data_IF_169377475449
#
_entry.id   IF_169377475449
#
_cell.length_a   1.000
_cell.length_b   1.000
_cell.length_c   1.000
_cell.angle_alpha   90.00
_cell.angle_beta   90.00
_cell.angle_gamma   90.00
#
_symmetry.space_group_name_H-M   'P 1'
#
loop_
_entity.id
_entity.type
_entity.pdbx_description
1 polymer ?
#
# COMPACT_ATOMS: atom_id res chain seq x y z
N UNK A 1 16.22 -8.28 12.20
CA UNK A 1 15.25 -8.96 11.92
C UNK A 1 14.42 -9.53 10.65
N UNK A 2 14.82 -10.67 10.04
CA UNK A 2 15.64 -11.08 8.56
C UNK A 2 14.42 -10.84 7.70
N UNK A 3 13.51 -10.86 7.85
CA UNK A 3 12.03 -10.61 6.95
C UNK A 3 12.04 -8.88 6.50
N UNK A 4 12.66 -8.50 7.96
CA UNK A 4 12.53 -6.67 7.15
C UNK A 4 13.80 -6.40 6.14
N UNK A 5 14.74 -6.90 6.55
CA UNK A 5 15.78 -6.97 5.36
C UNK A 5 15.42 -7.37 3.83
N UNK A 6 15.00 -9.05 4.15
CA UNK A 6 14.62 -9.27 2.58
C UNK A 6 13.77 -8.57 2.18
N UNK A 7 12.68 -8.17 2.97
CA UNK A 7 11.57 -7.46 2.17
C UNK A 7 11.91 -5.72 1.42
N UNK A 8 12.98 -5.11 2.19
CA UNK A 8 13.57 -3.90 2.04
C UNK A 8 14.69 -4.17 0.62
N UNK A 9 15.37 -5.10 0.68
CA UNK A 9 16.16 -5.53 -0.08
C UNK A 9 15.83 -5.87 -1.31
N UNK A 10 14.09 -6.49 -1.34
CA UNK A 10 14.09 -6.74 -2.73
C UNK A 10 12.86 -5.40 -3.51
N UNK A 11 13.04 -4.47 -2.48
CA UNK A 11 12.11 -3.25 -2.87
C UNK A 11 12.69 -2.63 -3.97
N UNK A 12 12.28 -3.22 -5.59
CA UNK A 12 12.58 -2.24 -6.86
C UNK A 12 12.31 -0.67 -7.17
N UNK A 13 11.91 -0.01 -6.30
CA UNK A 13 10.77 1.09 -6.76
C UNK A 13 10.65 1.41 -5.05
N UNK A 14 10.23 3.28 -4.71
CA UNK A 14 9.81 3.71 -3.78
C UNK A 14 8.07 3.33 -3.41
N UNK A 15 7.66 2.45 -4.80
CA UNK A 15 6.27 1.95 -4.27
C UNK A 15 6.08 0.30 -3.56
N UNK A 16 7.38 -0.06 -3.66
CA UNK A 16 7.90 -1.64 -3.04
C UNK A 16 7.99 -0.85 -1.15
N UNK A 17 8.31 0.60 -0.89
CA UNK A 17 8.44 1.08 0.53
C UNK A 17 7.14 1.24 0.68
N UNK A 18 6.49 2.13 -0.07
CA UNK A 18 5.20 2.67 0.87
C UNK A 18 4.09 1.86 0.59
N UNK A 19 4.13 1.20 -0.45
CA UNK A 19 3.27 -0.22 -0.33
C UNK A 19 1.70 0.63 -0.93
N UNK A 20 1.54 0.26 -1.84
CA UNK A 20 -0.30 0.51 -2.28
C UNK A 20 -0.87 -0.64 -0.78
N UNK A 21 -2.06 0.40 -0.12
CA UNK A 21 -2.51 0.13 0.77
C UNK A 21 -3.39 -1.13 0.79
N UNK A 22 -3.75 -1.39 -0.94
CA UNK A 22 -4.82 -2.38 -1.08
C UNK A 22 -4.37 -3.70 -1.08
N UNK A 23 -2.71 -3.56 -1.34
CA UNK A 23 -1.47 -4.97 -1.69
C UNK A 23 -1.14 -5.24 0.20
N UNK A 24 -1.94 -4.49 1.20
CA UNK A 24 -1.10 -5.12 2.52
C UNK A 24 -2.81 -5.85 3.36
N UNK A 25 -2.19 -6.96 3.77
CA UNK A 25 -2.86 -7.76 4.86
C UNK A 25 -1.99 -7.08 6.10
N UNK A 26 -3.36 -7.13 7.22
CA UNK A 26 -2.66 -7.15 8.70
C UNK A 26 -4.11 -7.29 9.51
N UNK A 27 -2.83 -7.64 11.09
CA UNK A 27 -3.76 -7.99 11.90
C UNK A 27 -4.69 -6.98 12.45
N UNK A 28 -6.17 -7.08 12.44
CA UNK A 28 -6.53 -5.59 12.70
C UNK A 28 -6.17 -5.02 14.24
N UNK A 29 -5.94 -6.18 15.06
CA UNK A 29 -5.72 -5.41 16.98
C UNK A 29 -4.40 -5.29 16.81
N UNK A 30 -3.55 -4.89 15.81
CA UNK A 30 -2.19 -4.80 15.98
C UNK A 30 -1.89 -3.02 14.82
N UNK A 31 -3.18 -3.21 13.71
CA UNK A 31 -3.56 -1.88 13.76
C UNK A 31 -4.20 -0.92 14.15
N UNK A 32 -5.26 -1.28 15.31
CA UNK A 32 -5.60 -0.38 16.03
C UNK A 32 -4.88 -0.09 17.01
N UNK A 33 -3.57 -0.77 17.30
CA UNK A 33 -2.76 -0.72 18.51
C UNK A 33 -1.75 0.42 17.98
N UNK A 34 -2.12 1.20 17.26
CA UNK A 34 -1.26 2.07 16.69
C UNK A 34 -1.39 3.39 17.12
N UNK A 35 -0.62 4.18 17.91
CA UNK A 35 -0.81 5.69 18.59
C UNK A 35 -0.45 6.34 16.72
N UNK A 36 -1.44 6.26 16.20
CA UNK A 36 -1.68 7.78 15.14
C UNK A 36 -1.30 8.63 15.40
N UNK A 37 0.21 9.48 14.40
CA UNK A 37 0.32 11.18 14.54
C UNK A 37 -0.27 11.54 13.52
N UNK A 38 -1.33 12.37 14.23
CA UNK A 38 -2.04 13.07 13.03
C UNK A 38 -1.85 14.62 12.30
N UNK A 39 -0.62 14.39 12.45
CA UNK A 39 0.25 15.39 11.56
C UNK A 39 0.50 14.76 10.00
N UNK A 40 0.23 13.09 9.62
CA UNK A 40 0.47 12.80 8.70
C UNK A 40 -1.13 12.87 8.18
N UNK A 41 -1.95 13.05 8.67
CA UNK A 41 -3.48 13.82 7.83
C UNK A 41 -2.84 14.62 6.41
N UNK A 42 -3.44 14.30 5.39
CA UNK A 42 -3.51 14.97 3.67
C UNK A 42 -1.78 14.86 3.51
N UNK A 43 -1.09 13.88 3.94
CA UNK A 43 0.31 13.89 3.51
C UNK A 43 0.69 12.69 2.34
N UNK A 44 -0.29 11.61 2.14
CA UNK A 44 -0.81 11.01 1.04
C UNK A 44 0.04 9.43 2.13
N UNK A 45 0.61 9.88 2.77
CA UNK A 45 1.33 8.46 4.18
C UNK A 45 0.74 8.21 5.02
N UNK A 46 -0.33 8.44 5.76
CA UNK A 46 -1.14 7.72 6.71
C UNK A 46 -1.11 6.59 6.75
N UNK A 47 -1.57 5.78 5.84
CA UNK A 47 -1.03 4.09 5.71
C UNK A 47 0.54 3.95 5.94
N UNK A 48 1.17 4.12 5.32
CA UNK A 48 2.83 3.87 5.30
C UNK A 48 3.29 4.73 6.85
N UNK A 49 2.52 5.31 7.47
CA UNK A 49 3.25 5.50 9.06
C UNK A 49 2.25 3.99 9.91
N UNK A 50 1.20 4.20 9.44
CA UNK A 50 1.03 2.96 10.02
C UNK A 50 1.52 1.40 10.35
N UNK A 51 1.76 1.31 8.63
CA UNK A 51 2.73 -0.13 8.28
C UNK A 51 3.77 -0.20 8.88
N UNK A 52 4.61 1.22 9.14
CA UNK A 52 5.80 1.13 9.56
C UNK A 52 6.19 1.18 10.48
N UNK A 53 4.98 2.07 11.74
CA UNK A 53 5.26 1.32 13.07
C UNK A 53 4.43 0.27 13.04
N UNK A 54 3.52 -0.73 12.87
CA UNK A 54 3.74 -2.08 13.02
C UNK A 54 4.45 -2.39 12.38
N UNK A 55 5.45 -2.86 11.54
CA UNK A 55 6.60 -3.35 11.12
C UNK A 55 7.73 -3.08 12.12
N UNK A 56 7.65 -2.00 12.65
CA UNK A 56 8.59 -2.10 13.94
C UNK A 56 8.31 -2.58 15.07
N UNK A 57 7.04 -2.93 15.71
CA UNK A 57 7.19 -3.54 16.65
C UNK A 57 7.77 -5.11 17.14
N UNK A 58 8.35 -5.26 17.96
CA UNK A 58 8.64 -6.25 18.14
C UNK A 58 7.82 -7.45 18.13
N UNK A 59 8.99 -8.51 17.75
CA UNK A 59 7.93 -9.87 17.08
C UNK A 59 7.02 -9.56 16.13
N UNK A 60 7.03 -8.26 14.99
CA UNK A 60 6.22 -8.88 14.01
C UNK A 60 7.00 -9.97 12.94
N UNK A 61 6.55 -10.72 12.28
CA UNK A 61 6.89 -11.46 10.98
C UNK A 61 6.04 -10.68 10.12
N UNK A 62 6.72 -10.71 8.66
CA UNK A 62 6.02 -10.39 7.42
C UNK A 62 6.42 -11.30 6.60
N UNK A 63 5.65 -11.47 6.03
CA UNK A 63 5.20 -12.30 4.97
C UNK A 63 4.68 -11.79 3.41
N UNK A 64 6.17 -12.21 2.65
CA UNK A 64 5.99 -11.31 1.57
C UNK A 64 5.71 -12.19 0.08
N UNK A 65 4.59 -11.97 -0.27
CA UNK A 65 4.00 -12.81 -1.67
C UNK A 65 5.02 -11.91 -3.07
N UNK A 66 5.52 -12.46 -3.31
CA UNK A 66 6.22 -11.84 -4.75
C UNK A 66 4.91 -12.21 -5.67
N UNK A 67 4.06 -12.19 -6.12
CA UNK A 67 2.82 -12.38 -7.07
C UNK A 67 2.40 -10.81 -6.87
N UNK A 68 2.01 -10.36 -8.02
CA UNK A 68 1.02 -9.05 -8.67
C UNK A 68 -0.81 -9.92 -8.79
N UNK A 69 -0.87 -10.26 -7.16
CA UNK A 69 -2.51 -10.22 -6.38
C UNK A 69 -3.25 -9.26 -6.71
N UNK A 70 -3.12 -7.94 -6.77
CA UNK A 70 -3.62 -6.75 -6.54
C UNK A 70 -3.67 -6.52 -8.31
N UNK A 71 -4.65 -5.56 -8.74
CA UNK A 71 -4.99 -5.14 -9.82
C UNK A 71 -4.73 -3.40 -9.35
N UNK A 72 -4.11 -2.43 -9.68
CA UNK A 72 -3.60 -0.73 -9.27
C UNK A 72 -3.80 -0.68 -10.33
N UNK A 73 -4.83 0.63 -10.25
CA UNK A 73 -5.75 1.76 -11.13
C UNK A 73 -4.01 2.87 -10.89
N UNK A 74 -3.38 3.07 -11.80
CA UNK A 74 -2.32 3.92 -11.79
C UNK A 74 -2.55 5.52 -12.01
N UNK A 75 -3.52 5.86 -12.06
CA UNK A 75 -4.25 7.39 -11.90
C UNK A 75 -5.36 7.46 -10.75
N UNK A 76 -5.16 8.53 -10.07
CA UNK A 76 -6.21 8.93 -9.76
C UNK A 76 -7.01 9.87 -10.32
N UNK A 77 -8.26 9.89 -9.97
CA UNK A 77 -9.60 10.34 -10.91
C UNK A 77 -9.06 11.67 -11.48
N UNK A 78 -8.49 12.34 -11.83
CA UNK A 78 -8.36 13.59 -12.55
C UNK A 78 -8.65 13.05 -14.23
N UNK A 79 -9.19 11.80 -14.84
CA UNK A 79 -9.92 11.49 -15.83
C UNK A 79 -11.49 12.94 -15.90
N UNK A 80 -11.56 12.91 -14.48
CA UNK A 80 -13.15 13.66 -14.64
C UNK A 80 -13.46 14.78 -15.49
N UNK A 81 -12.31 15.46 -15.90
CA UNK A 81 -12.28 16.56 -16.56
C UNK A 81 -12.34 16.11 -18.19
N UNK A 82 -12.24 15.01 -18.67
CA UNK A 82 -12.32 13.94 -19.83
C UNK A 82 -13.45 13.20 -20.20
N UNK A 83 -14.79 13.18 -19.46
CA UNK A 83 -15.54 12.11 -19.46
C UNK A 83 -15.43 10.98 -18.78
N UNK A 84 -16.93 10.40 -18.41
CA UNK A 84 -16.87 9.15 -17.54
C UNK A 84 -16.61 7.50 -18.87
N UNK A 85 -16.61 8.26 -19.71
CA UNK A 85 -16.20 6.85 -20.97
C UNK A 85 -15.06 6.17 -20.76
N UNK A 86 -13.59 6.85 -20.50
CA UNK A 86 -12.28 5.96 -20.71
C UNK A 86 -12.51 5.49 -18.94
N UNK A 87 -13.08 5.78 -18.09
CA UNK A 87 -13.52 4.93 -16.85
C UNK A 87 -14.18 3.56 -16.84
N UNK A 88 -15.35 3.76 -17.43
CA UNK A 88 -16.08 3.20 -17.87
C UNK A 88 -15.08 1.55 -18.71
N UNK A 89 -14.43 2.11 -19.61
CA UNK A 89 -13.33 1.42 -20.54
C UNK A 89 -12.65 0.94 -19.42
N UNK A 90 -11.93 1.14 -18.73
CA UNK A 90 -10.96 0.45 -17.92
C UNK A 90 -11.39 -0.68 -16.69
N UNK A 91 -12.62 -0.67 -16.41
CA UNK A 91 -13.64 -1.61 -16.27
C UNK A 91 -13.73 -2.72 -17.58
N UNK A 92 -13.62 -2.88 -18.34
CA UNK A 92 -13.86 -3.87 -19.32
C UNK A 92 -12.55 -4.25 -19.88
N UNK A 93 -11.72 -2.94 -19.76
CA UNK A 93 -9.84 -3.43 -20.37
C UNK A 93 -8.61 -3.56 -19.68
N UNK A 94 -9.67 -3.56 -17.97
CA UNK A 94 -8.56 -3.82 -17.09
C UNK A 94 -7.84 -4.91 -17.35
N UNK A 95 -7.01 -5.27 -18.02
CA UNK A 95 -5.76 -6.16 -18.87
C UNK A 95 -4.85 -6.02 -19.87
N UNK A 96 -3.92 -5.15 -19.50
CA UNK A 96 -2.35 -5.47 -20.10
C UNK A 96 -1.64 -5.12 -19.77
#
# INVERSE_FOLDING_TARGET
NLDREIYLSRCLSIGGVFSYLSSLIVKKERWDAIDFDASYIGTSYPHVFIMMSVFNTPGCLLHYISKPLVICRGDNDSFEKKGKARRILIDFIAYL
#
